data_IF_558783618913
#
_entry.id   IF_558783618913
#
_cell.length_a   1.000
_cell.length_b   1.000
_cell.length_c   1.000
_cell.angle_alpha   90.00
_cell.angle_beta   90.00
_cell.angle_gamma   90.00
#
_symmetry.space_group_name_H-M   'P 1'
#
loop_
_entity.id
_entity.type
_entity.pdbx_description
1 polymer ?
2 non-polymer ?
3 non-polymer ?
4 non-polymer ?
5 non-polymer ?
6 non-polymer ?
7 non-polymer ?
8 water ?
#
# COMPACT_ATOMS: atom_id res chain seq x y z
N UNK A 21 1.43 23.16 -0.40
CA UNK A 21 1.92 23.43 0.97
C UNK A 21 0.92 22.98 2.04
N UNK A 22 1.44 22.58 3.21
CA UNK A 22 0.60 22.14 4.32
C UNK A 22 0.06 23.37 5.04
N UNK A 23 -1.26 23.42 5.25
CA UNK A 23 -1.87 24.52 5.99
C UNK A 23 -1.96 24.09 7.44
N UNK A 24 -1.41 24.90 8.32
CA UNK A 24 -1.28 24.57 9.74
C UNK A 24 -2.04 25.62 10.55
N UNK A 25 -2.85 25.16 11.49
CA UNK A 25 -3.49 26.04 12.49
C UNK A 25 -2.85 25.83 13.86
N UNK A 26 -2.57 26.92 14.59
CA UNK A 26 -2.01 26.88 15.95
C UNK A 26 -2.97 27.50 16.96
N UNK A 27 -3.27 26.77 18.03
CA UNK A 27 -4.20 27.21 19.06
C UNK A 27 -3.53 27.29 20.45
N UNK A 28 -3.39 28.50 20.98
CA UNK A 28 -2.74 28.70 22.28
C UNK A 28 -3.22 30.01 22.89
N UNK A 29 -3.12 30.12 24.20
CA UNK A 29 -3.32 31.39 24.89
C UNK A 29 -2.03 32.25 24.97
N UNK A 30 -0.85 31.64 24.73
CA UNK A 30 0.41 32.38 24.67
C UNK A 30 0.60 32.97 23.27
N UNK A 31 0.14 34.21 23.10
CA UNK A 31 0.24 34.95 21.85
C UNK A 31 1.70 35.20 21.43
N UNK A 32 2.56 35.51 22.41
CA UNK A 32 3.99 35.67 22.14
C UNK A 32 4.54 34.43 21.43
N UNK A 33 4.18 33.25 21.96
CA UNK A 33 4.62 31.99 21.38
C UNK A 33 4.02 31.76 20.00
N UNK A 34 2.73 32.02 19.85
CA UNK A 34 2.05 31.89 18.56
C UNK A 34 2.71 32.77 17.50
N UNK A 35 2.93 34.05 17.85
CA UNK A 35 3.62 35.01 16.96
C UNK A 35 5.02 34.58 16.62
N UNK A 36 5.74 34.06 17.60
CA UNK A 36 7.10 33.59 17.38
C UNK A 36 7.11 32.48 16.31
N UNK A 37 6.20 31.50 16.41
CA UNK A 37 6.18 30.37 15.46
C UNK A 37 5.67 30.78 14.11
N UNK A 38 4.52 31.44 14.08
CA UNK A 38 3.94 31.86 12.81
C UNK A 38 4.86 32.80 12.03
N UNK A 39 5.62 33.62 12.77
CA UNK A 39 6.62 34.50 12.17
C UNK A 39 7.75 33.75 11.51
N UNK A 40 8.24 32.70 12.18
CA UNK A 40 9.33 31.89 11.64
C UNK A 40 8.81 31.03 10.50
N UNK A 41 7.69 30.36 10.74
CA UNK A 41 7.08 29.48 9.73
C UNK A 41 6.67 30.19 8.45
N UNK A 42 6.02 31.34 8.57
CA UNK A 42 5.60 32.09 7.39
C UNK A 42 6.75 32.88 6.70
N UNK A 43 7.98 32.81 7.24
CA UNK A 43 9.14 33.34 6.53
C UNK A 43 10.08 32.21 6.12
N UNK A 44 10.76 31.61 7.08
CA UNK A 44 11.77 30.57 6.78
C UNK A 44 11.19 29.28 6.15
N UNK A 45 9.91 29.00 6.41
CA UNK A 45 9.24 27.79 5.89
C UNK A 45 8.01 28.14 5.02
N UNK A 46 7.99 29.34 4.45
CA UNK A 46 6.84 29.81 3.66
C UNK A 46 6.68 29.03 2.36
N UNK A 47 7.75 28.42 1.89
CA UNK A 47 7.73 27.52 0.75
C UNK A 47 7.01 26.20 1.04
N UNK A 48 7.03 25.74 2.30
CA UNK A 48 6.46 24.43 2.69
C UNK A 48 5.18 24.51 3.52
N UNK A 49 5.05 25.57 4.33
CA UNK A 49 3.91 25.73 5.22
C UNK A 49 3.17 27.02 4.99
N UNK A 50 1.96 27.06 5.52
CA UNK A 50 1.13 28.25 5.55
C UNK A 50 0.41 28.21 6.90
N UNK A 51 0.81 29.11 7.80
CA UNK A 51 0.43 29.01 9.22
C UNK A 51 -0.48 30.14 9.69
N UNK A 52 -1.59 29.72 10.31
CA UNK A 52 -2.58 30.60 10.93
C UNK A 52 -2.56 30.33 12.43
N UNK A 53 -2.76 31.36 13.23
CA UNK A 53 -2.72 31.22 14.70
C UNK A 53 -4.00 31.73 15.33
N UNK A 54 -4.36 31.15 16.48
CA UNK A 54 -5.62 31.43 17.17
C UNK A 54 -5.44 31.38 18.69
N UNK A 55 -6.16 32.26 19.41
CA UNK A 55 -6.28 32.14 20.86
C UNK A 55 -7.64 31.62 21.31
N UNK A 56 -8.60 31.58 20.39
CA UNK A 56 -9.96 31.12 20.69
C UNK A 56 -10.19 29.75 20.05
N UNK A 57 -10.72 28.81 20.82
CA UNK A 57 -10.98 27.46 20.31
C UNK A 57 -12.00 27.43 19.18
N UNK A 58 -13.11 28.15 19.33
CA UNK A 58 -14.19 28.11 18.32
C UNK A 58 -13.72 28.64 16.95
N UNK A 59 -12.98 29.75 16.96
CA UNK A 59 -12.38 30.30 15.74
C UNK A 59 -11.41 29.36 15.08
N UNK A 60 -10.61 28.65 15.87
CA UNK A 60 -9.66 27.68 15.35
C UNK A 60 -10.37 26.52 14.65
N UNK A 61 -11.40 25.97 15.30
CA UNK A 61 -12.11 24.79 14.78
C UNK A 61 -12.82 25.12 13.47
N UNK A 62 -13.59 26.21 13.45
CA UNK A 62 -14.31 26.59 12.23
C UNK A 62 -13.38 27.06 11.11
N UNK A 63 -12.22 27.63 11.47
CA UNK A 63 -11.18 27.94 10.49
C UNK A 63 -10.58 26.70 9.81
N UNK A 64 -10.61 25.55 10.48
CA UNK A 64 -10.11 24.30 9.89
C UNK A 64 -10.88 23.97 8.63
N UNK A 65 -12.21 24.00 8.78
CA UNK A 65 -13.15 23.73 7.69
C UNK A 65 -13.00 24.79 6.59
N UNK A 66 -13.07 26.06 7.01
CA UNK A 66 -13.05 27.19 6.10
C UNK A 66 -11.74 27.32 5.32
N UNK A 67 -10.61 27.37 6.02
CA UNK A 67 -9.30 27.51 5.35
C UNK A 67 -8.75 26.20 4.81
N UNK A 68 -9.39 25.07 5.09
CA UNK A 68 -8.93 23.75 4.62
C UNK A 68 -7.57 23.43 5.26
N UNK A 69 -7.55 23.49 6.59
CA UNK A 69 -6.32 23.24 7.35
C UNK A 69 -6.07 21.74 7.47
N UNK A 70 -4.79 21.36 7.34
CA UNK A 70 -4.33 19.96 7.32
C UNK A 70 -3.79 19.48 8.67
N UNK A 71 -3.23 20.40 9.47
CA UNK A 71 -2.76 20.07 10.81
C UNK A 71 -3.15 21.20 11.77
N UNK A 72 -3.93 20.84 12.80
CA UNK A 72 -4.17 21.71 13.96
C UNK A 72 -3.28 21.30 15.15
N UNK A 73 -2.50 22.25 15.69
CA UNK A 73 -1.76 22.00 16.93
C UNK A 73 -2.29 22.92 18.04
N UNK A 74 -2.86 22.31 19.09
CA UNK A 74 -3.44 23.03 20.22
C UNK A 74 -2.60 22.86 21.48
N UNK A 75 -2.61 23.87 22.34
CA UNK A 75 -1.94 23.78 23.64
C UNK A 75 -2.61 22.69 24.50
N UNK A 76 -1.79 21.88 25.16
CA UNK A 76 -2.21 20.66 25.89
C UNK A 76 -3.42 20.80 26.80
N UNK A 77 -3.67 21.98 27.37
CA UNK A 77 -4.87 22.18 28.20
C UNK A 77 -6.17 22.18 27.42
N UNK A 78 -6.13 22.45 26.11
CA UNK A 78 -7.33 22.35 25.28
C UNK A 78 -7.75 20.87 25.16
N UNK A 79 -9.06 20.62 25.08
CA UNK A 79 -9.61 19.30 24.76
C UNK A 79 -10.27 19.37 23.39
N UNK A 80 -9.53 19.05 22.34
CA UNK A 80 -10.05 19.19 20.97
C UNK A 80 -10.78 17.92 20.54
N UNK A 81 -12.03 18.10 20.10
CA UNK A 81 -12.83 17.03 19.47
C UNK A 81 -12.62 17.11 17.95
N UNK A 82 -11.77 16.23 17.42
CA UNK A 82 -11.42 16.21 15.99
C UNK A 82 -12.56 15.83 15.02
N UNK A 83 -13.70 15.38 15.54
CA UNK A 83 -14.90 15.19 14.71
C UNK A 83 -15.51 16.52 14.25
N UNK A 84 -15.21 17.61 14.97
CA UNK A 84 -15.67 18.95 14.60
C UNK A 84 -14.91 19.58 13.43
N UNK A 85 -13.78 19.00 13.04
CA UNK A 85 -13.00 19.53 11.92
C UNK A 85 -13.79 19.48 10.61
N UNK A 86 -14.60 18.43 10.45
CA UNK A 86 -15.36 18.17 9.23
C UNK A 86 -14.45 18.13 7.99
N UNK A 87 -13.26 17.56 8.17
CA UNK A 87 -12.22 17.55 7.15
C UNK A 87 -11.10 16.58 7.55
N UNK A 88 -10.42 15.99 6.57
CA UNK A 88 -9.16 15.31 6.82
C UNK A 88 -8.14 16.34 7.34
N UNK A 89 -7.88 16.29 8.63
CA UNK A 89 -6.99 17.23 9.31
C UNK A 89 -6.38 16.58 10.54
N UNK A 90 -5.06 16.61 10.64
CA UNK A 90 -4.35 16.06 11.78
C UNK A 90 -4.41 16.92 13.03
N UNK A 91 -4.27 16.27 14.19
CA UNK A 91 -4.28 16.93 15.51
C UNK A 91 -3.02 16.55 16.28
N UNK A 92 -2.39 17.56 16.91
CA UNK A 92 -1.28 17.36 17.84
C UNK A 92 -1.39 18.36 19.00
N UNK A 93 -0.71 18.09 20.11
CA UNK A 93 -0.72 19.02 21.26
C UNK A 93 0.66 19.57 21.58
N UNK A 94 0.70 20.87 21.84
CA UNK A 94 1.91 21.55 22.32
C UNK A 94 2.05 21.29 23.83
N UNK A 95 3.27 21.03 24.28
CA UNK A 95 3.53 20.83 25.70
C UNK A 95 4.87 21.40 26.11
N UNK A 96 4.99 21.66 27.42
CA UNK A 96 6.24 22.02 28.05
C UNK A 96 6.91 20.82 28.73
N UNK A 97 6.30 19.65 28.68
CA UNK A 97 6.75 18.54 29.51
C UNK A 97 7.61 17.59 28.65
N UNK A 98 8.88 17.36 29.03
CA UNK A 98 9.71 16.44 28.25
C UNK A 98 9.34 14.96 28.47
N UNK A 99 9.82 14.12 27.55
CA UNK A 99 9.64 12.67 27.63
C UNK A 99 8.22 12.17 27.42
N UNK A 100 7.35 12.99 26.86
CA UNK A 100 5.94 12.63 26.70
C UNK A 100 5.62 12.53 25.21
N UNK A 101 5.33 11.32 24.75
CA UNK A 101 5.14 11.06 23.33
C UNK A 101 3.74 11.38 22.87
N UNK A 102 2.74 11.11 23.73
CA UNK A 102 1.35 11.33 23.40
C UNK A 102 0.62 12.11 24.46
N UNK A 103 -0.29 12.96 24.01
CA UNK A 103 -1.20 13.69 24.90
C UNK A 103 -2.58 13.54 24.31
N UNK A 104 -3.54 13.12 25.16
CA UNK A 104 -4.92 12.87 24.72
C UNK A 104 -4.96 12.13 23.37
N UNK A 105 -4.18 11.06 23.28
CA UNK A 105 -4.11 10.18 22.11
C UNK A 105 -3.45 10.70 20.85
N UNK A 106 -2.80 11.86 20.92
CA UNK A 106 -2.23 12.49 19.75
C UNK A 106 -0.77 12.80 19.99
N UNK A 107 -0.03 13.08 18.92
CA UNK A 107 1.37 13.45 19.03
C UNK A 107 1.52 14.69 19.94
N UNK A 108 2.49 14.62 20.85
CA UNK A 108 2.84 15.70 21.73
C UNK A 108 4.01 16.42 21.08
N UNK A 109 3.93 17.74 21.02
CA UNK A 109 4.99 18.58 20.43
C UNK A 109 5.55 19.52 21.52
N UNK A 110 6.82 19.33 21.84
CA UNK A 110 7.50 20.15 22.80
C UNK A 110 7.66 21.62 22.27
N UNK A 111 7.11 22.59 22.97
CA UNK A 111 7.16 23.99 22.53
C UNK A 111 8.56 24.58 22.35
N UNK A 112 9.49 24.10 23.17
CA UNK A 112 10.78 24.76 23.33
C UNK A 112 11.95 23.98 22.77
N UNK A 113 11.67 23.00 21.92
CA UNK A 113 12.73 22.45 21.07
C UNK A 113 12.90 23.36 19.85
N UNK A 114 13.91 23.08 19.05
CA UNK A 114 14.17 23.83 17.83
C UNK A 114 12.97 23.83 16.89
N UNK A 115 12.74 24.96 16.23
CA UNK A 115 11.63 25.12 15.29
C UNK A 115 11.70 24.06 14.19
N UNK A 116 12.90 23.71 13.75
CA UNK A 116 13.07 22.66 12.73
C UNK A 116 12.52 21.31 13.18
N UNK A 117 12.69 21.00 14.46
CA UNK A 117 12.15 19.78 15.05
C UNK A 117 10.64 19.86 15.19
N UNK A 118 10.09 21.04 15.52
CA UNK A 118 8.63 21.23 15.53
C UNK A 118 8.10 21.01 14.11
N UNK A 119 8.73 21.66 13.15
CA UNK A 119 8.38 21.51 11.72
C UNK A 119 8.27 20.04 11.33
N UNK A 120 9.30 19.25 11.65
CA UNK A 120 9.34 17.82 11.32
C UNK A 120 8.23 17.02 11.99
N UNK A 121 7.83 17.40 13.20
CA UNK A 121 6.70 16.75 13.87
C UNK A 121 5.38 17.04 13.15
N UNK A 122 5.25 18.27 12.66
CA UNK A 122 4.08 18.67 11.89
C UNK A 122 3.95 17.85 10.60
N UNK A 123 5.08 17.60 9.93
CA UNK A 123 5.13 16.77 8.75
C UNK A 123 4.68 15.35 9.07
N UNK A 124 5.15 14.83 10.20
CA UNK A 124 4.72 13.54 10.74
C UNK A 124 3.22 13.42 10.95
N UNK A 125 2.65 14.45 11.58
CA UNK A 125 1.21 14.49 11.86
C UNK A 125 0.43 14.55 10.56
N UNK A 126 0.94 15.35 9.63
CA UNK A 126 0.34 15.38 8.29
C UNK A 126 0.44 14.00 7.62
N UNK A 127 1.61 13.38 7.69
CA UNK A 127 1.85 12.07 7.02
C UNK A 127 0.94 10.99 7.59
N UNK A 128 0.85 10.93 8.92
CA UNK A 128 -0.03 10.01 9.64
C UNK A 128 -1.45 10.17 9.19
N UNK A 130 -2.53 11.50 6.36
CA UNK A 130 -2.62 11.04 4.98
C UNK A 130 -2.62 9.50 4.90
N UNK A 131 -1.77 8.86 5.71
CA UNK A 131 -1.58 7.41 5.68
C UNK A 131 -2.83 6.65 6.13
N UNK A 132 -3.57 7.25 7.06
CA UNK A 132 -4.79 6.68 7.59
C UNK A 132 -5.92 6.61 6.56
N UNK A 133 -5.90 7.48 5.55
CA UNK A 133 -6.91 7.44 4.49
C UNK A 133 -6.29 7.16 3.11
N UNK A 134 -5.05 6.67 3.08
CA UNK A 134 -4.44 6.21 1.83
C UNK A 134 -5.35 5.20 1.14
N UNK A 135 -5.29 5.20 -0.18
CA UNK A 135 -6.09 4.31 -1.02
C UNK A 135 -5.28 4.10 -2.29
N UNK A 136 -5.53 3.02 -3.01
CA UNK A 136 -4.75 2.73 -4.23
C UNK A 136 -4.98 3.83 -5.27
N UNK A 137 -3.89 4.35 -5.81
CA UNK A 137 -3.92 5.42 -6.80
C UNK A 137 -3.53 4.89 -8.18
N UNK A 138 -4.17 5.46 -9.21
CA UNK A 138 -3.83 5.26 -10.61
C UNK A 138 -3.06 6.40 -11.22
N UNK A 139 -2.61 7.37 -10.42
CA UNK A 139 -1.81 8.50 -10.92
C UNK A 139 -0.44 8.05 -11.42
N UNK A 140 0.06 8.72 -12.45
CA UNK A 140 1.34 8.34 -13.08
C UNK A 140 2.58 8.48 -12.21
N UNK A 141 2.51 9.26 -11.13
CA UNK A 141 3.65 9.42 -10.22
C UNK A 141 3.65 8.43 -9.04
N UNK A 142 2.72 7.48 -9.03
CA UNK A 142 2.62 6.45 -8.00
C UNK A 142 3.01 5.11 -8.59
N UNK A 143 3.43 4.17 -7.73
CA UNK A 143 3.84 2.86 -8.21
C UNK A 143 2.72 2.21 -9.00
N UNK A 144 3.07 1.53 -10.10
CA UNK A 144 2.12 0.66 -10.80
C UNK A 144 1.70 -0.46 -9.86
N UNK A 145 0.41 -0.81 -9.89
CA UNK A 145 -0.08 -1.94 -9.08
C UNK A 145 -0.42 -3.07 -10.06
N UNK A 146 0.34 -4.17 -9.95
CA UNK A 146 0.16 -5.34 -10.79
C UNK A 146 -0.26 -6.51 -9.90
N UNK A 147 -1.47 -7.04 -10.14
CA UNK A 147 -2.01 -8.12 -9.28
C UNK A 147 -2.00 -9.43 -10.07
N UNK A 148 -1.31 -10.43 -9.53
CA UNK A 148 -1.36 -11.81 -10.03
C UNK A 148 -2.45 -12.55 -9.28
N UNK A 149 -3.29 -13.26 -10.03
CA UNK A 149 -4.41 -13.99 -9.47
C UNK A 149 -4.85 -15.03 -10.49
N UNK A 150 -5.50 -16.09 -10.01
CA UNK A 150 -5.99 -17.12 -10.92
C UNK A 150 -7.01 -18.00 -10.23
N UNK A 151 -8.11 -18.32 -10.95
CA UNK A 151 -9.02 -19.37 -10.44
C UNK A 151 -8.53 -20.79 -10.67
N UNK A 152 -7.43 -20.97 -11.38
CA UNK A 152 -6.87 -22.30 -11.66
C UNK A 152 -5.85 -22.67 -10.60
N UNK A 153 -6.18 -23.61 -9.72
CA UNK A 153 -5.28 -23.95 -8.64
C UNK A 153 -3.99 -24.60 -9.14
N UNK A 154 -2.88 -24.28 -8.45
CA UNK A 154 -1.57 -24.94 -8.67
C UNK A 154 -0.91 -24.79 -10.03
N UNK A 155 -1.37 -23.79 -10.79
CA UNK A 155 -0.83 -23.56 -12.13
C UNK A 155 0.47 -22.79 -12.11
N UNK A 156 0.86 -22.32 -10.93
CA UNK A 156 2.13 -21.65 -10.72
C UNK A 156 2.02 -20.16 -10.56
N UNK A 157 0.81 -19.65 -10.29
CA UNK A 157 0.61 -18.23 -10.16
C UNK A 157 1.60 -17.54 -9.21
N UNK A 158 1.74 -18.07 -7.99
CA UNK A 158 2.66 -17.47 -7.02
C UNK A 158 4.14 -17.52 -7.48
N UNK A 159 4.54 -18.63 -8.08
CA UNK A 159 5.91 -18.78 -8.60
C UNK A 159 6.18 -17.74 -9.68
N UNK A 160 5.23 -17.59 -10.61
CA UNK A 160 5.35 -16.64 -11.72
C UNK A 160 5.38 -15.20 -11.22
N UNK A 161 4.62 -14.89 -10.19
CA UNK A 161 4.63 -13.56 -9.58
C UNK A 161 5.98 -13.26 -8.93
N UNK A 162 6.51 -14.23 -8.21
CA UNK A 162 7.82 -14.07 -7.62
C UNK A 162 8.88 -13.93 -8.70
N UNK A 163 8.80 -14.76 -9.73
CA UNK A 163 9.75 -14.69 -10.85
C UNK A 163 9.72 -13.33 -11.54
N UNK A 164 8.53 -12.73 -11.62
CA UNK A 164 8.33 -11.45 -12.26
C UNK A 164 8.98 -10.36 -11.45
N UNK A 165 8.76 -10.41 -10.13
CA UNK A 165 9.39 -9.45 -9.22
C UNK A 165 10.91 -9.50 -9.39
N UNK A 166 11.49 -10.69 -9.35
CA UNK A 166 12.93 -10.84 -9.56
C UNK A 166 13.38 -10.31 -10.94
N UNK A 167 12.64 -10.66 -11.98
CA UNK A 167 12.95 -10.27 -13.37
C UNK A 167 12.99 -8.76 -13.52
N UNK A 168 12.04 -8.09 -12.90
CA UNK A 168 11.92 -6.65 -12.96
C UNK A 168 13.00 -6.00 -12.10
N UNK A 169 13.27 -6.57 -10.91
CA UNK A 169 14.45 -6.14 -10.10
C UNK A 169 15.74 -6.24 -10.89
N UNK A 170 15.92 -7.37 -11.58
CA UNK A 170 17.08 -7.59 -12.43
C UNK A 170 17.25 -6.50 -13.49
N UNK A 172 16.46 -3.35 -13.05
CA UNK A 172 16.71 -2.07 -12.39
C UNK A 172 15.47 -1.41 -11.82
N UNK A 173 14.35 -2.12 -11.80
CA UNK A 173 13.13 -1.58 -11.21
C UNK A 173 13.18 -1.72 -9.68
N UNK A 174 12.63 -0.73 -8.99
CA UNK A 174 12.39 -0.83 -7.56
C UNK A 174 11.03 -1.47 -7.37
N UNK A 175 11.05 -2.74 -6.97
CA UNK A 175 9.86 -3.60 -6.94
C UNK A 175 9.49 -3.94 -5.51
N UNK A 176 8.20 -3.76 -5.19
CA UNK A 176 7.66 -4.28 -3.95
C UNK A 176 6.75 -5.49 -4.25
N UNK A 177 6.83 -6.51 -3.40
CA UNK A 177 6.14 -7.80 -3.58
C UNK A 177 5.27 -8.00 -2.37
N UNK A 178 3.97 -8.16 -2.58
CA UNK A 178 3.00 -8.30 -1.50
C UNK A 178 2.23 -9.60 -1.72
N UNK A 179 2.19 -10.46 -0.71
CA UNK A 179 1.55 -11.76 -0.82
C UNK A 179 0.47 -11.81 0.19
N UNK A 180 -0.76 -11.96 -0.28
CA UNK A 180 -1.95 -11.87 0.59
C UNK A 180 -2.67 -13.23 0.67
N UNK A 181 -2.00 -14.31 0.29
CA UNK A 181 -2.55 -15.66 0.51
C UNK A 181 -2.40 -16.11 1.95
N UNK A 182 -3.40 -16.86 2.41
CA UNK A 182 -3.38 -17.40 3.78
C UNK A 182 -2.13 -18.26 4.02
N UNK A 183 -1.88 -19.18 3.09
CA UNK A 183 -0.74 -20.07 3.17
C UNK A 183 0.28 -19.67 2.13
N UNK A 184 0.49 -18.36 2.00
CA UNK A 184 1.43 -17.81 1.04
C UNK A 184 2.84 -18.29 1.30
N UNK A 185 3.62 -18.37 0.25
CA UNK A 185 4.96 -18.95 0.30
C UNK A 185 6.10 -17.92 0.12
N UNK A 186 5.84 -16.69 0.57
CA UNK A 186 6.82 -15.59 0.49
C UNK A 186 8.19 -16.02 1.00
N UNK A 187 8.22 -16.68 2.16
CA UNK A 187 9.48 -17.07 2.80
C UNK A 187 10.21 -18.20 2.07
N UNK A 188 9.52 -18.96 1.23
CA UNK A 188 10.23 -19.91 0.36
C UNK A 188 10.98 -19.16 -0.72
N UNK A 189 10.39 -18.10 -1.26
CA UNK A 189 10.92 -17.40 -2.42
C UNK A 189 11.96 -16.35 -2.03
N UNK A 190 11.73 -15.61 -0.94
CA UNK A 190 12.59 -14.51 -0.51
C UNK A 190 13.05 -14.69 0.94
N UNK A 191 14.31 -14.36 1.20
CA UNK A 191 14.91 -14.41 2.55
C UNK A 191 15.67 -13.14 2.85
N UNK A 192 15.63 -12.72 4.10
CA UNK A 192 16.33 -11.52 4.54
C UNK A 192 16.46 -11.54 6.06
N UNK A 193 17.51 -10.93 6.59
CA UNK A 193 17.67 -10.76 8.02
C UNK A 193 16.53 -9.89 8.54
N UNK A 194 16.14 -10.08 9.78
CA UNK A 194 15.16 -9.22 10.43
C UNK A 194 14.02 -10.01 11.04
N UNK A 195 13.49 -9.54 12.16
CA UNK A 195 12.39 -10.21 12.86
C UNK A 195 11.00 -9.63 12.55
N UNK A 196 10.93 -8.52 11.82
CA UNK A 196 9.63 -7.93 11.43
C UNK A 196 8.97 -8.78 10.36
N UNK A 197 7.68 -9.06 10.54
CA UNK A 197 6.90 -9.79 9.54
C UNK A 197 5.65 -8.99 9.17
N UNK A 199 2.81 -9.74 10.12
CA UNK A 199 2.02 -9.64 11.35
C UNK A 199 2.13 -8.25 11.97
N UNK A 200 3.33 -7.68 11.93
CA UNK A 200 3.60 -6.35 12.47
C UNK A 200 2.94 -5.28 11.63
N UNK A 201 3.01 -5.47 10.31
CA UNK A 201 2.32 -4.63 9.34
C UNK A 201 0.82 -4.60 9.68
N UNK A 202 0.21 -5.78 9.85
CA UNK A 202 -1.23 -5.85 10.16
C UNK A 202 -1.54 -5.16 11.48
N UNK A 203 -0.71 -5.39 12.50
CA UNK A 203 -0.92 -4.78 13.79
C UNK A 203 -0.92 -3.25 13.65
N UNK A 204 0.09 -2.70 12.99
CA UNK A 204 0.18 -1.25 12.76
C UNK A 204 -1.04 -0.69 12.04
N UNK A 205 -1.55 -1.41 11.03
CA UNK A 205 -2.75 -0.97 10.30
C UNK A 205 -4.02 -0.98 11.12
N UNK A 206 -4.09 -1.87 12.10
CA UNK A 206 -5.27 -1.98 12.93
C UNK A 206 -5.21 -1.07 14.17
N UNK A 207 -4.03 -0.86 14.73
CA UNK A 207 -3.91 0.07 15.85
C UNK A 207 -4.06 1.48 15.29
N UNK A 208 -5.12 2.18 15.64
CA UNK A 208 -5.27 3.59 15.26
C UNK A 208 -4.19 4.45 15.96
N UNK A 209 -2.93 4.26 15.54
CA UNK A 209 -1.74 4.81 16.21
C UNK A 209 -0.86 5.61 15.25
N UNK A 210 0.04 6.40 15.82
CA UNK A 210 0.84 7.39 15.07
C UNK A 210 2.06 6.75 14.43
N UNK A 211 2.70 7.52 13.56
CA UNK A 211 3.86 7.09 12.76
C UNK A 211 3.63 5.89 11.88
N UNK A 212 2.44 5.80 11.30
CA UNK A 212 2.05 4.63 10.52
C UNK A 212 3.05 4.31 9.42
N UNK A 213 3.42 5.33 8.66
CA UNK A 213 4.25 5.14 7.49
C UNK A 213 5.67 4.74 7.88
N UNK A 214 6.17 5.28 8.99
CA UNK A 214 7.49 4.88 9.49
C UNK A 214 7.46 3.46 10.03
N UNK A 215 6.39 3.09 10.73
CA UNK A 215 6.21 1.72 11.21
C UNK A 215 6.21 0.73 10.05
N UNK A 216 5.42 1.03 9.02
CA UNK A 216 5.35 0.19 7.82
C UNK A 216 6.71 0.04 7.15
N UNK A 217 7.46 1.15 7.06
CA UNK A 217 8.80 1.12 6.46
C UNK A 217 9.78 0.29 7.26
N UNK A 218 9.66 0.29 8.58
CA UNK A 218 10.51 -0.54 9.41
C UNK A 218 10.29 -2.05 9.20
N UNK A 219 9.14 -2.46 8.69
CA UNK A 219 8.90 -3.89 8.41
C UNK A 219 9.43 -4.38 7.07
N UNK A 220 9.88 -3.46 6.23
CA UNK A 220 10.31 -3.81 4.89
C UNK A 220 11.64 -4.54 4.92
N UNK A 221 11.68 -5.69 4.27
CA UNK A 221 12.91 -6.43 4.06
C UNK A 221 13.26 -6.37 2.59
N UNK A 222 14.49 -6.72 2.27
CA UNK A 222 14.94 -6.69 0.89
C UNK A 222 15.64 -7.99 0.50
N UNK A 223 15.16 -8.63 -0.56
CA UNK A 223 15.66 -9.94 -0.93
C UNK A 223 17.07 -9.81 -1.47
N UNK A 224 17.74 -10.94 -1.66
CA UNK A 224 19.09 -10.94 -2.26
C UNK A 224 19.12 -10.28 -3.65
N UNK A 225 18.02 -10.35 -4.38
CA UNK A 225 17.95 -9.75 -5.73
C UNK A 225 17.32 -8.34 -5.76
N UNK A 226 17.11 -7.73 -4.60
CA UNK A 226 16.65 -6.35 -4.53
C UNK A 226 15.16 -6.13 -4.47
N UNK A 227 14.39 -7.22 -4.35
CA UNK A 227 12.95 -7.13 -4.23
C UNK A 227 12.62 -6.78 -2.79
N UNK A 228 11.79 -5.76 -2.60
CA UNK A 228 11.34 -5.38 -1.28
C UNK A 228 10.03 -6.11 -1.00
N UNK A 229 9.84 -6.47 0.28
CA UNK A 229 8.68 -7.25 0.68
C UNK A 229 8.49 -7.24 2.20
N UNK A 230 7.38 -7.82 2.65
CA UNK A 230 7.18 -8.11 4.06
C UNK A 230 7.22 -9.61 4.16
N UNK A 231 7.96 -10.17 5.11
CA UNK A 231 7.98 -11.63 5.25
C UNK A 231 6.62 -12.14 5.76
N UNK A 232 6.41 -13.45 5.64
CA UNK A 232 5.15 -14.05 5.97
C UNK A 232 4.74 -13.79 7.41
N UNK A 233 3.44 -13.67 7.67
CA UNK A 233 2.93 -13.51 9.04
C UNK A 233 3.47 -14.63 9.92
N UNK A 234 3.65 -14.36 11.21
CA UNK A 234 4.26 -15.33 12.14
C UNK A 234 3.50 -16.67 12.13
N UNK A 235 2.17 -16.58 12.17
CA UNK A 235 1.31 -17.74 11.85
C UNK A 235 0.35 -17.35 10.73
N UNK A 236 -0.08 -18.34 9.95
CA UNK A 236 -0.92 -18.10 8.76
C UNK A 236 -2.26 -17.44 9.12
N UNK A 237 -2.85 -17.79 10.25
CA UNK A 237 -4.16 -17.23 10.63
C UNK A 237 -4.15 -15.71 10.84
N UNK A 238 -2.97 -15.13 11.10
CA UNK A 238 -2.85 -13.66 11.24
C UNK A 238 -3.45 -12.89 10.07
N UNK A 239 -3.30 -13.43 8.85
CA UNK A 239 -3.72 -12.72 7.66
C UNK A 239 -5.24 -12.60 7.55
N UNK A 240 -5.97 -13.51 8.21
CA UNK A 240 -7.42 -13.37 8.38
C UNK A 240 -7.83 -12.03 9.03
N UNK A 241 -6.93 -11.41 9.79
CA UNK A 241 -7.19 -10.09 10.37
C UNK A 241 -7.22 -8.93 9.38
N UNK A 242 -6.56 -9.06 8.24
CA UNK A 242 -6.53 -7.94 7.28
C UNK A 242 -7.88 -7.88 6.50
N UNK A 243 -8.50 -6.70 6.44
CA UNK A 243 -9.70 -6.50 5.61
C UNK A 243 -9.33 -5.99 4.21
N UNK A 244 -10.33 -5.85 3.36
CA UNK A 244 -10.16 -5.22 2.04
C UNK A 244 -9.74 -3.76 2.14
N UNK A 245 -10.43 -2.99 2.98
CA UNK A 245 -10.02 -1.63 3.26
C UNK A 245 -8.52 -1.57 3.65
N UNK A 246 -8.08 -2.57 4.41
CA UNK A 246 -6.71 -2.58 4.91
C UNK A 246 -5.71 -2.80 3.81
N UNK A 247 -6.02 -3.72 2.89
CA UNK A 247 -5.14 -3.99 1.76
C UNK A 247 -5.03 -2.76 0.87
N UNK A 248 -6.18 -2.10 0.65
CA UNK A 248 -6.22 -0.90 -0.13
C UNK A 248 -5.36 0.19 0.48
N UNK A 249 -5.54 0.39 1.79
CA UNK A 249 -4.73 1.35 2.56
C UNK A 249 -3.24 0.99 2.55
N UNK A 250 -2.91 -0.30 2.70
CA UNK A 250 -1.51 -0.75 2.67
C UNK A 250 -0.85 -0.44 1.32
N UNK A 251 -1.53 -0.77 0.23
CA UNK A 251 -0.96 -0.58 -1.10
C UNK A 251 -0.86 0.92 -1.37
N UNK A 252 -1.91 1.66 -1.01
CA UNK A 252 -1.89 3.13 -1.09
C UNK A 252 -0.70 3.70 -0.35
N UNK A 253 -0.45 3.20 0.86
CA UNK A 253 0.70 3.60 1.65
C UNK A 253 2.07 3.23 1.07
N UNK A 254 2.18 2.07 0.45
CA UNK A 254 3.39 1.69 -0.28
C UNK A 254 3.63 2.61 -1.50
N UNK A 255 2.57 2.99 -2.20
CA UNK A 255 2.68 4.04 -3.23
C UNK A 255 3.04 5.40 -2.57
N UNK A 256 2.45 5.66 -1.40
CA UNK A 256 2.74 6.87 -0.62
C UNK A 256 4.17 7.00 -0.15
N UNK A 258 6.71 6.78 -2.18
CA UNK A 258 7.46 7.38 -3.30
C UNK A 258 8.84 6.76 -3.51
N UNK A 259 8.92 5.44 -3.42
CA UNK A 259 10.16 4.71 -3.72
C UNK A 259 10.04 3.60 -4.80
N UNK A 260 8.87 3.01 -4.99
CA UNK A 260 8.76 1.82 -5.84
C UNK A 260 8.19 2.15 -7.18
N UNK A 261 8.79 1.59 -8.22
CA UNK A 261 8.23 1.64 -9.57
C UNK A 261 6.95 0.82 -9.66
N UNK A 262 6.94 -0.33 -8.98
CA UNK A 262 5.92 -1.35 -9.18
C UNK A 262 5.66 -2.10 -7.88
N UNK A 263 4.38 -2.38 -7.62
CA UNK A 263 3.95 -3.21 -6.52
C UNK A 263 3.32 -4.44 -7.17
N UNK A 264 3.89 -5.62 -6.90
CA UNK A 264 3.39 -6.90 -7.40
C UNK A 264 2.65 -7.61 -6.26
N UNK A 265 1.34 -7.85 -6.46
CA UNK A 265 0.49 -8.41 -5.41
C UNK A 265 0.03 -9.82 -5.82
N UNK A 266 0.22 -10.81 -4.94
CA UNK A 266 -0.24 -12.18 -5.20
C UNK A 266 -1.54 -12.31 -4.42
N UNK A 267 -2.67 -12.32 -5.12
CA UNK A 267 -4.01 -12.21 -4.46
C UNK A 267 -4.85 -13.44 -4.80
N UNK A 268 -5.35 -14.16 -3.77
CA UNK A 268 -6.21 -15.32 -4.09
C UNK A 268 -7.44 -14.87 -4.85
N UNK A 269 -7.71 -15.53 -5.97
CA UNK A 269 -8.89 -15.20 -6.75
C UNK A 269 -10.19 -15.69 -6.09
N UNK A 270 -11.22 -14.87 -6.17
CA UNK A 270 -12.57 -15.33 -5.91
C UNK A 270 -13.56 -14.34 -6.52
N UNK A 271 -14.83 -14.74 -6.60
CA UNK A 271 -15.87 -13.93 -7.24
C UNK A 271 -16.59 -12.99 -6.27
N UNK A 272 -16.18 -12.95 -4.99
CA UNK A 272 -16.78 -12.00 -4.04
C UNK A 272 -16.63 -10.55 -4.52
N UNK A 273 -17.72 -9.80 -4.46
CA UNK A 273 -17.77 -8.42 -4.98
C UNK A 273 -16.63 -7.54 -4.46
N UNK A 274 -16.33 -7.67 -3.16
CA UNK A 274 -15.28 -6.86 -2.57
C UNK A 274 -13.91 -7.28 -3.08
N UNK A 275 -13.71 -8.57 -3.32
CA UNK A 275 -12.46 -9.03 -3.94
C UNK A 275 -12.33 -8.40 -5.32
N UNK A 276 -13.40 -8.44 -6.10
CA UNK A 276 -13.39 -7.92 -7.46
C UNK A 276 -13.24 -6.39 -7.54
N UNK A 277 -13.79 -5.65 -6.56
CA UNK A 277 -13.54 -4.20 -6.46
C UNK A 277 -12.07 -3.85 -6.19
N UNK A 278 -11.43 -4.62 -5.32
CA UNK A 278 -9.99 -4.51 -5.08
C UNK A 278 -9.23 -4.81 -6.37
N UNK A 279 -9.53 -5.95 -6.98
CA UNK A 279 -8.89 -6.33 -8.26
C UNK A 279 -9.01 -5.26 -9.34
N UNK A 280 -10.18 -4.61 -9.39
CA UNK A 280 -10.44 -3.55 -10.35
C UNK A 280 -9.59 -2.29 -10.17
N UNK A 281 -8.87 -2.18 -9.06
CA UNK A 281 -7.96 -1.03 -8.81
C UNK A 281 -6.55 -1.27 -9.30
N UNK A 282 -6.29 -2.49 -9.74
CA UNK A 282 -5.03 -2.85 -10.35
C UNK A 282 -4.87 -2.09 -11.64
N UNK A 283 -3.65 -1.69 -11.92
CA UNK A 283 -3.29 -1.10 -13.19
C UNK A 283 -3.21 -2.21 -14.26
N UNK A 284 -2.69 -3.38 -13.88
CA UNK A 284 -2.78 -4.60 -14.69
C UNK A 284 -3.01 -5.86 -13.84
N UNK A 285 -3.84 -6.77 -14.35
CA UNK A 285 -4.13 -8.08 -13.73
C UNK A 285 -3.45 -9.16 -14.59
N UNK A 286 -2.65 -10.00 -13.98
CA UNK A 286 -2.01 -11.06 -14.71
C UNK A 286 -2.61 -12.34 -14.20
N UNK A 287 -3.21 -13.10 -15.13
CA UNK A 287 -3.78 -14.40 -14.80
C UNK A 287 -2.93 -15.51 -15.40
N UNK A 288 -2.74 -16.58 -14.64
CA UNK A 288 -1.84 -17.68 -14.99
C UNK A 288 -2.71 -18.92 -15.17
N UNK A 289 -2.36 -19.73 -16.16
CA UNK A 289 -3.18 -20.83 -16.55
C UNK A 289 -2.26 -21.88 -17.21
N UNK A 290 -2.51 -23.16 -16.99
CA UNK A 290 -1.63 -24.18 -17.59
C UNK A 290 -2.19 -24.80 -18.87
N UNK A 291 -3.41 -24.39 -19.24
CA UNK A 291 -4.04 -24.86 -20.45
C UNK A 291 -4.56 -26.27 -20.36
N UNK A 292 -4.66 -26.82 -19.15
CA UNK A 292 -5.28 -28.13 -18.94
C UNK A 292 -6.78 -28.01 -19.12
N UNK A 293 -7.45 -29.15 -19.22
CA UNK A 293 -8.90 -29.14 -19.39
C UNK A 293 -9.59 -28.50 -18.17
N UNK A 294 -9.14 -28.89 -16.98
CA UNK A 294 -9.78 -28.39 -15.75
C UNK A 294 -9.41 -26.94 -15.53
N UNK A 295 -8.16 -26.57 -15.81
CA UNK A 295 -7.78 -25.17 -15.71
C UNK A 295 -8.59 -24.27 -16.64
N UNK A 296 -8.63 -24.65 -17.92
CA UNK A 296 -9.38 -23.88 -18.92
C UNK A 296 -10.83 -23.75 -18.54
N UNK A 297 -11.42 -24.85 -18.06
CA UNK A 297 -12.80 -24.84 -17.65
C UNK A 297 -13.02 -23.89 -16.47
N UNK A 298 -12.17 -24.01 -15.45
CA UNK A 298 -12.27 -23.14 -14.28
C UNK A 298 -12.21 -21.65 -14.66
N UNK A 299 -11.32 -21.31 -15.58
CA UNK A 299 -11.08 -19.93 -15.99
C UNK A 299 -12.30 -19.34 -16.66
N UNK A 301 -15.30 -20.46 -16.33
CA UNK A 301 -16.34 -20.33 -15.29
C UNK A 301 -16.16 -18.99 -14.58
N UNK A 302 -14.94 -18.66 -14.19
CA UNK A 302 -14.63 -17.33 -13.59
C UNK A 302 -14.96 -16.17 -14.55
N UNK A 303 -14.43 -16.24 -15.76
CA UNK A 303 -14.67 -15.22 -16.79
C UNK A 303 -16.17 -14.91 -16.98
N UNK A 304 -16.98 -15.97 -17.11
CA UNK A 304 -18.42 -15.78 -17.34
C UNK A 304 -19.07 -14.97 -16.23
N UNK A 305 -18.73 -15.27 -14.97
CA UNK A 305 -19.29 -14.55 -13.83
C UNK A 305 -18.66 -13.16 -13.64
N UNK A 306 -17.39 -12.99 -13.98
CA UNK A 306 -16.79 -11.65 -13.96
C UNK A 306 -17.56 -10.72 -14.92
N UNK A 307 -17.82 -11.19 -16.13
CA UNK A 307 -18.57 -10.45 -17.13
C UNK A 307 -19.91 -10.01 -16.58
N UNK A 308 -20.68 -10.96 -16.05
CA UNK A 308 -21.94 -10.64 -15.37
C UNK A 308 -21.74 -9.60 -14.26
N UNK A 309 -20.68 -9.76 -13.46
CA UNK A 309 -20.44 -8.85 -12.33
C UNK A 309 -19.91 -7.46 -12.76
N UNK A 310 -19.39 -7.36 -13.99
CA UNK A 310 -18.98 -6.07 -14.54
C UNK A 310 -20.16 -5.12 -14.81
N UNK A 311 -21.39 -5.63 -14.68
CA UNK A 311 -22.55 -4.73 -14.55
C UNK A 311 -22.47 -3.76 -13.35
N UNK A 312 -21.74 -4.12 -12.29
CA UNK A 312 -21.43 -3.21 -11.17
C UNK A 312 -20.45 -2.11 -11.64
N UNK A 313 -20.71 -0.88 -11.21
CA UNK A 313 -19.91 0.30 -11.61
C UNK A 313 -18.47 0.18 -11.18
N UNK A 314 -18.24 -0.37 -10.00
CA UNK A 314 -16.90 -0.46 -9.40
C UNK A 314 -16.11 -1.67 -9.87
N UNK A 315 -16.65 -2.47 -10.79
CA UNK A 315 -15.97 -3.68 -11.26
C UNK A 315 -15.68 -3.53 -12.76
N UNK A 316 -14.39 -3.54 -13.08
CA UNK A 316 -13.88 -3.59 -14.44
C UNK A 316 -12.55 -4.36 -14.38
N UNK A 317 -12.55 -5.56 -14.94
CA UNK A 317 -11.48 -6.52 -14.69
C UNK A 317 -10.93 -7.05 -16.00
N UNK A 318 -11.80 -7.59 -16.87
CA UNK A 318 -11.40 -8.35 -18.07
C UNK A 318 -10.51 -7.50 -19.00
N UNK A 319 -10.83 -6.23 -19.17
CA UNK A 319 -10.06 -5.34 -20.04
C UNK A 319 -8.67 -5.02 -19.50
N UNK A 320 -8.42 -5.30 -18.23
CA UNK A 320 -7.10 -5.12 -17.63
C UNK A 320 -6.29 -6.38 -17.43
N UNK A 322 -4.08 -9.76 -18.53
CA UNK A 322 -3.30 -10.47 -19.54
C UNK A 322 -3.02 -11.90 -19.04
N UNK A 324 -0.69 -15.40 -18.83
CA UNK A 324 0.56 -16.15 -18.97
C UNK A 324 0.21 -17.61 -18.88
N UNK A 325 0.65 -18.38 -19.86
CA UNK A 325 0.57 -19.83 -19.74
C UNK A 325 1.83 -20.27 -19.00
N UNK A 326 1.66 -21.05 -17.95
CA UNK A 326 2.78 -21.64 -17.24
C UNK A 326 2.52 -23.15 -17.14
N UNK A 327 3.59 -23.95 -17.09
CA UNK A 327 3.48 -25.40 -17.07
C UNK A 327 2.72 -25.95 -18.28
N UNK A 328 2.92 -25.32 -19.42
CA UNK A 328 2.13 -25.62 -20.59
C UNK A 328 2.72 -26.85 -21.30
N UNK A 329 1.92 -27.90 -21.41
CA UNK A 329 2.32 -29.11 -22.12
C UNK A 329 1.99 -28.99 -23.60
N UNK A 330 2.99 -29.09 -24.45
CA UNK A 330 2.77 -29.20 -25.91
C UNK A 330 1.82 -30.34 -26.26
N UNK A 331 2.03 -31.48 -25.62
CA UNK A 331 1.22 -32.67 -25.86
C UNK A 331 -0.17 -32.58 -25.24
N UNK A 332 -0.29 -31.97 -24.07
CA UNK A 332 -1.52 -32.09 -23.26
C UNK A 332 -2.27 -30.79 -22.96
N UNK A 333 -1.69 -29.61 -23.17
CA UNK A 333 -2.38 -28.34 -22.87
C UNK A 333 -2.94 -27.70 -24.13
N UNK A 334 -3.92 -26.83 -23.96
CA UNK A 334 -4.46 -26.07 -25.09
C UNK A 334 -4.78 -24.66 -24.62
N UNK A 336 -6.84 -21.16 -24.62
CA UNK A 336 -8.22 -20.76 -24.88
C UNK A 336 -8.27 -19.83 -26.08
N UNK A 337 -9.18 -20.09 -27.01
CA UNK A 337 -9.44 -19.20 -28.14
C UNK A 337 -10.73 -18.45 -27.93
N UNK A 338 -10.90 -17.39 -28.72
CA UNK A 338 -12.15 -16.61 -28.79
C UNK A 338 -12.50 -15.88 -27.49
N UNK A 339 -11.49 -15.49 -26.70
CA UNK A 339 -11.71 -14.70 -25.47
C UNK A 339 -11.05 -13.34 -25.64
N UNK A 340 -11.43 -12.37 -24.81
CA UNK A 340 -10.92 -11.00 -24.96
C UNK A 340 -9.79 -10.75 -24.01
N UNK A 341 -8.86 -11.70 -23.89
CA UNK A 341 -7.74 -11.56 -22.96
C UNK A 341 -6.47 -11.90 -23.77
N UNK A 342 -5.56 -10.93 -23.83
CA UNK A 342 -4.30 -11.09 -24.53
C UNK A 342 -3.37 -12.02 -23.77
N UNK A 343 -2.88 -13.05 -24.45
CA UNK A 343 -1.78 -13.88 -23.96
C UNK A 343 -0.47 -13.18 -24.28
N UNK A 344 0.32 -12.90 -23.24
CA UNK A 344 1.63 -12.26 -23.41
C UNK A 344 2.79 -13.26 -23.44
N UNK A 345 2.59 -14.48 -22.99
CA UNK A 345 3.69 -15.44 -22.97
C UNK A 345 3.34 -16.80 -22.40
N UNK A 346 4.28 -17.74 -22.56
CA UNK A 346 4.12 -19.08 -22.06
C UNK A 346 5.41 -19.66 -21.56
N UNK A 347 5.32 -20.49 -20.52
CA UNK A 347 6.44 -21.25 -20.00
C UNK A 347 6.05 -22.75 -19.93
N UNK A 348 7.05 -23.63 -20.13
CA UNK A 348 6.75 -25.05 -20.06
C UNK A 348 6.71 -25.55 -18.63
N UNK A 349 6.38 -26.84 -18.48
CA UNK A 349 6.52 -27.56 -17.25
C UNK A 349 7.94 -28.15 -17.17
N UNK A 350 8.75 -27.56 -16.30
CA UNK A 350 10.11 -28.04 -16.02
C UNK A 350 10.06 -29.36 -15.24
N UNK A 351 10.81 -30.36 -15.73
CA UNK A 351 10.83 -31.69 -15.14
C UNK A 351 11.83 -31.78 -14.00
N UNK A 352 11.43 -32.48 -12.94
CA UNK A 352 12.30 -32.73 -11.79
C UNK A 352 13.02 -31.47 -11.30
N UNK A 353 12.31 -30.34 -11.24
CA UNK A 353 12.92 -29.06 -10.91
C UNK A 353 12.59 -28.64 -9.48
N UNK A 354 13.55 -27.99 -8.82
CA UNK A 354 13.28 -27.32 -7.55
C UNK A 354 12.64 -25.94 -7.81
N UNK A 355 12.09 -25.36 -6.76
CA UNK A 355 11.48 -24.04 -6.81
C UNK A 355 12.50 -23.02 -7.30
N UNK A 356 13.71 -23.12 -6.73
CA UNK A 356 14.87 -22.31 -7.08
C UNK A 356 15.15 -22.36 -8.57
N UNK A 357 15.22 -23.57 -9.10
CA UNK A 357 15.52 -23.75 -10.53
C UNK A 357 14.41 -23.18 -11.40
N UNK A 358 13.15 -23.47 -11.05
CA UNK A 358 12.02 -23.01 -11.84
C UNK A 358 11.99 -21.47 -11.95
N UNK A 359 12.26 -20.80 -10.83
CA UNK A 359 12.26 -19.34 -10.76
C UNK A 359 13.39 -18.75 -11.60
N UNK A 360 14.59 -19.33 -11.50
CA UNK A 360 15.72 -18.95 -12.33
C UNK A 360 15.40 -19.05 -13.81
N UNK A 361 14.80 -20.17 -14.22
CA UNK A 361 14.41 -20.37 -15.61
C UNK A 361 13.36 -19.34 -16.03
N UNK A 362 12.45 -19.01 -15.12
CA UNK A 362 11.36 -18.08 -15.43
C UNK A 362 11.85 -16.63 -15.58
N UNK A 363 12.78 -16.20 -14.73
CA UNK A 363 13.29 -14.81 -14.78
C UNK A 363 13.97 -14.45 -16.10
N UNK A 364 14.38 -15.47 -16.87
CA UNK A 364 14.91 -15.28 -18.23
C UNK A 364 13.81 -15.10 -19.29
N UNK A 366 11.59 -13.41 -21.58
CA UNK A 366 11.48 -12.07 -22.13
C UNK A 366 10.10 -11.41 -21.94
N UNK A 367 9.05 -12.21 -21.84
CA UNK A 367 7.68 -11.69 -21.77
C UNK A 367 7.37 -10.93 -20.45
N UNK A 368 8.20 -11.07 -19.43
CA UNK A 368 8.02 -10.29 -18.19
C UNK A 368 8.21 -8.79 -18.41
N UNK A 369 9.04 -8.43 -19.39
CA UNK A 369 9.18 -7.03 -19.84
C UNK A 369 7.87 -6.43 -20.33
N UNK A 370 7.02 -7.25 -20.94
CA UNK A 370 5.75 -6.77 -21.47
C UNK A 370 4.80 -6.27 -20.37
N UNK A 371 4.98 -6.79 -19.16
CA UNK A 371 4.19 -6.35 -18.01
C UNK A 371 4.52 -4.89 -17.69
N UNK A 372 5.75 -4.45 -18.00
CA UNK A 372 6.15 -3.06 -17.75
C UNK A 372 5.60 -2.02 -18.77
N UNK A 373 5.10 -2.46 -19.91
CA UNK A 373 4.70 -1.55 -21.01
C UNK A 373 3.32 -1.85 -21.60
#
# INVERSE_FOLDING_TARGET
XGSDKIHHHHHHENLYFQGXKIKVALLDKDKEYLDRLTGVFNTKYADKLEVYSFTDEKNAIESVKEYRIDVLIAEEDFNIDKSEFKRNCGLAYFTGTPGIELIKDEIAICKYQRVDVIFKQILGVYSDXAANVATISGENDKSSVVIFTSPCGGVGTSTVAAACAIAHANXGKKVFYLNIEQCGTTDVFFQAEGNATXSDVIYSLKSRKANLLLKLESCIKQSQEGVSYFSSTKVALDILEISYADIDTLIGNIQGXDNYDEIIVDLPFSLEIEKLKLLSKAWRIIVVNDGSQLSNYKFXRAYESVVLLEQNDDINIIRNXNXIYNKFSNKNSEXLSNISIKTIGGAPRYEHATVRQIIEALTKXEFFEEILQ
#
